data_IF_603046360633
#
_entry.id   IF_603046360633
#
_cell.length_a   1.000
_cell.length_b   1.000
_cell.length_c   1.000
_cell.angle_alpha   90.00
_cell.angle_beta   90.00
_cell.angle_gamma   90.00
#
_symmetry.space_group_name_H-M   'P 1'
#
loop_
_entity.id
_entity.type
_entity.pdbx_description
1 polymer ?
#
# COMPACT_ATOMS: atom_id res chain seq x y z
N UNK A 1 10.47 0.24 -7.52
CA UNK A 1 11.87 0.40 -7.09
C UNK A 1 12.97 -0.96 -6.79
N UNK A 2 11.92 -2.01 -6.87
CA UNK A 2 12.14 -3.60 -6.51
C UNK A 2 12.39 -4.03 -8.35
N UNK A 3 11.75 -3.60 -9.70
CA UNK A 3 12.02 -3.43 -10.91
C UNK A 3 13.34 -3.02 -11.15
N UNK A 4 13.51 -1.71 -11.07
CA UNK A 4 14.70 -0.83 -11.45
C UNK A 4 15.83 -1.53 -10.32
N UNK A 5 15.95 -2.41 -9.46
CA UNK A 5 17.07 -2.97 -9.17
C UNK A 5 16.72 -4.42 -9.87
N UNK A 6 16.57 -4.60 -10.65
CA UNK A 6 16.60 -6.40 -11.11
C UNK A 6 15.53 -7.08 -10.24
N UNK A 7 14.72 -7.23 -9.41
CA UNK A 7 14.53 -8.54 -8.37
C UNK A 7 13.43 -8.94 -8.93
N UNK A 8 12.67 -7.88 -9.43
CA UNK A 8 10.74 -8.49 -9.73
C UNK A 8 11.01 -7.98 -11.66
N UNK A 9 10.47 -8.88 -12.32
CA UNK A 9 10.29 -8.84 -13.84
C UNK A 9 9.19 -8.11 -14.05
N UNK A 10 8.13 -8.33 -13.14
CA UNK A 10 6.69 -7.44 -13.28
C UNK A 10 6.81 -6.56 -12.87
N UNK A 11 6.78 -5.36 -12.99
CA UNK A 11 6.26 -4.25 -11.86
C UNK A 11 4.85 -4.11 -11.64
N UNK A 12 4.07 -4.83 -12.27
CA UNK A 12 2.58 -4.74 -11.80
C UNK A 12 2.25 -4.92 -10.07
N UNK A 13 1.25 -4.27 -9.90
CA UNK A 13 0.78 -4.09 -8.96
C UNK A 13 0.41 -5.59 -7.61
N UNK A 14 0.62 -5.86 -7.19
CA UNK A 14 0.38 -7.74 -6.77
C UNK A 14 -1.44 -7.57 -6.34
N UNK A 15 -1.62 -6.25 -5.80
CA UNK A 15 -3.36 -6.50 -5.15
C UNK A 15 -4.01 -5.81 -6.31
N UNK A 16 -3.85 -4.83 -6.92
CA UNK A 16 -4.96 -4.30 -8.02
C UNK A 16 -5.25 -5.44 -9.40
N UNK A 17 -3.98 -5.52 -9.53
CA UNK A 17 -3.09 -6.17 -10.98
C UNK A 17 -3.20 -5.44 -12.66
N UNK A 18 -3.06 -3.85 -12.07
CA UNK A 18 -3.68 -2.96 -13.26
C UNK A 18 -2.68 -1.78 -13.16
N UNK A 19 -2.19 -1.65 -11.88
CA UNK A 19 -1.35 -0.17 -11.88
C UNK A 19 0.39 -0.73 -11.64
N UNK A 20 1.21 0.56 -12.02
CA UNK A 20 2.68 -0.07 -11.47
C UNK A 20 2.26 -0.27 -9.68
N UNK A 21 3.42 -1.00 -8.96
CA UNK A 21 3.94 -1.90 -7.62
C UNK A 21 5.00 -0.59 -7.22
N UNK A 22 4.38 0.44 -6.39
CA UNK A 22 4.87 1.26 -5.62
C UNK A 22 4.34 1.89 -3.98
N UNK A 23 5.37 1.89 -3.35
CA UNK A 23 4.72 2.27 -2.06
C UNK A 23 3.57 3.12 -1.84
N UNK A 24 3.69 4.76 -2.90
CA UNK A 24 2.58 5.72 -2.80
C UNK A 24 1.22 4.88 -3.40
N UNK A 25 1.36 3.97 -4.00
CA UNK A 25 0.73 3.23 -4.80
C UNK A 25 -0.51 2.20 -3.63
N UNK A 26 0.56 1.60 -3.30
CA UNK A 26 0.18 0.75 -1.94
C UNK A 26 -0.44 1.41 -1.10
N UNK A 27 0.02 2.55 -0.79
CA UNK A 27 -0.42 2.95 0.67
C UNK A 27 -1.76 4.34 0.48
N UNK A 28 -1.43 4.78 -0.89
CA UNK A 28 -2.60 5.98 -1.05
C UNK A 28 -3.67 6.00 -2.15
N UNK A 29 -3.26 5.22 -3.12
CA UNK A 29 -3.92 5.42 -4.26
C UNK A 29 -4.62 3.65 -5.07
N UNK A 30 -4.07 2.78 -4.66
CA UNK A 30 -4.53 1.02 -4.64
C UNK A 30 -5.83 0.86 -4.18
N UNK A 31 -6.87 0.84 -5.55
CA UNK A 31 -8.14 0.23 -5.29
C UNK A 31 -7.94 -1.09 -5.01
N UNK A 32 -7.47 -1.62 -4.99
CA UNK A 32 -6.96 -3.53 -4.53
C UNK A 32 -6.79 -3.37 -3.08
N UNK A 33 -6.63 -2.19 -2.36
CA UNK A 33 -6.43 -2.17 -0.87
C UNK A 33 -7.16 -0.97 -0.27
N UNK A 34 -8.14 -0.10 -1.27
CA UNK A 34 -9.02 1.15 -0.61
C UNK A 34 -9.81 0.58 0.65
N UNK A 35 -10.15 -0.76 0.86
CA UNK A 35 -11.04 -1.42 1.99
C UNK A 35 -10.26 -1.65 2.95
N UNK A 36 -9.04 -2.13 2.75
CA UNK A 36 -8.39 -2.59 4.04
C UNK A 36 -7.99 -1.19 4.75
N UNK A 37 -7.70 -0.08 3.78
CA UNK A 37 -7.23 1.07 4.58
C UNK A 37 -8.58 2.31 5.65
N UNK A 38 -9.37 1.90 4.64
CA UNK A 38 -10.44 2.15 5.07
C UNK A 38 -11.13 1.31 6.81
N UNK A 39 -11.30 -0.05 6.86
CA UNK A 39 -10.99 -0.88 7.94
C UNK A 39 -9.78 -0.40 8.79
N UNK A 40 -8.47 -0.09 8.52
CA UNK A 40 -7.63 -0.04 9.55
C UNK A 40 -7.55 1.56 9.79
N UNK A 41 -7.77 2.56 8.61
CA UNK A 41 -7.08 3.29 8.87
C UNK A 41 -7.90 4.52 9.30
N UNK A 42 -9.48 4.17 8.74
CA UNK A 42 -10.63 5.15 8.69
C UNK A 42 -10.74 5.74 7.50
N UNK A 43 -9.80 5.62 6.67
CA UNK A 43 -10.11 6.88 5.15
C UNK A 43 -9.28 5.64 4.38
N UNK A 44 -9.88 5.79 3.21
CA UNK A 44 -9.62 4.68 1.92
C UNK A 44 -8.60 5.02 1.21
N UNK A 45 -8.36 6.25 0.99
CA UNK A 45 -7.15 7.44 0.01
C UNK A 45 -6.84 8.24 0.89
N UNK A 46 -6.08 7.65 1.90
CA UNK A 46 -5.04 8.48 2.78
C UNK A 46 -3.90 9.63 1.98
N UNK A 47 -4.06 10.64 2.22
CA UNK A 47 -2.49 11.68 1.62
C UNK A 47 -1.25 11.00 2.74
N UNK A 48 -0.09 10.95 2.11
CA UNK A 48 1.28 10.96 2.96
C UNK A 48 1.12 11.89 4.35
N UNK A 49 0.39 12.78 4.37
CA UNK A 49 0.53 13.61 5.67
C UNK A 49 -0.31 12.75 6.75
N UNK A 50 -1.02 12.01 6.22
CA UNK A 50 -2.36 11.50 7.15
C UNK A 50 -1.61 10.32 7.67
N UNK A 51 -1.00 9.79 7.41
CA UNK A 51 0.38 8.90 8.29
C UNK A 51 0.83 9.31 9.38
N UNK A 52 1.44 10.72 9.11
CA UNK A 52 2.13 11.25 10.32
C UNK A 52 1.24 11.11 11.44
N UNK A 53 -0.11 11.64 11.10
CA UNK A 53 -1.10 11.82 12.33
C UNK A 53 -1.91 10.75 13.01
N UNK A 54 -1.82 9.56 12.07
CA UNK A 54 -2.24 8.05 11.86
C UNK A 54 -1.66 7.80 13.66
N UNK A 55 -2.46 6.74 14.03
CA UNK A 55 -1.68 5.72 15.49
C UNK A 55 -1.00 4.73 14.41
N UNK A 56 0.38 4.78 15.01
CA UNK A 56 1.22 4.04 14.47
C UNK A 56 1.37 2.05 14.16
N UNK A 57 -0.19 1.61 15.46
CA UNK A 57 -0.25 0.45 14.96
C UNK A 57 -1.30 0.52 14.17
N UNK A 58 -2.32 1.18 13.85
CA UNK A 58 -2.78 0.94 12.14
C UNK A 58 -2.19 0.57 11.07
N UNK A 59 -0.86 1.75 10.84
CA UNK A 59 0.04 2.13 9.88
C UNK A 59 0.83 0.55 9.64
N UNK A 60 0.98 0.16 11.16
CA UNK A 60 2.29 -1.10 11.21
C UNK A 60 1.47 -2.53 10.22
N UNK A 61 0.14 -2.39 11.06
CA UNK A 61 -0.61 -3.54 10.53
C UNK A 61 -0.97 -3.59 9.03
N UNK A 62 -1.13 -2.37 8.28
CA UNK A 62 -1.31 -1.91 7.32
C UNK A 62 -0.06 -2.37 6.37
N UNK A 63 1.79 -2.16 6.54
CA UNK A 63 2.75 -2.18 6.13
C UNK A 63 2.60 -3.93 6.40
N UNK A 64 2.38 -4.31 7.50
CA UNK A 64 2.20 -6.25 7.76
C UNK A 64 1.14 -6.67 6.58
N UNK A 65 0.26 -6.34 6.62
CA UNK A 65 -0.44 -6.63 5.21
C UNK A 65 0.62 -6.90 3.82
N UNK A 66 0.86 -5.38 3.72
CA UNK A 66 1.54 -5.34 2.59
C UNK A 66 2.83 -6.45 2.13
N UNK A 67 3.59 -6.56 3.18
CA UNK A 67 4.06 -7.12 3.29
C UNK A 67 4.58 -8.78 3.40
N UNK A 68 3.76 -9.32 3.98
CA UNK A 68 2.97 -10.66 4.47
C UNK A 68 1.91 -11.44 3.52
N UNK A 69 1.16 -10.67 2.56
CA UNK A 69 0.29 -10.94 1.49
C UNK A 69 0.84 -11.75 0.60
N UNK A 70 1.79 -11.73 0.07
CA UNK A 70 2.78 -12.52 -0.51
C UNK A 70 3.83 -12.73 -0.40
#
# INVERSE_FOLDING_TARGET
MLLKMGIIDDPTCRACNEDVESMEHLLCECDGLARKRLDLLGVAYPQPEDYCASHLKASIKLLEWIFEAI
#
